data_IF_685809151961
#
_entry.id   IF_685809151961
#
_cell.length_a   1.000
_cell.length_b   1.000
_cell.length_c   1.000
_cell.angle_alpha   90.00
_cell.angle_beta   90.00
_cell.angle_gamma   90.00
#
_symmetry.space_group_name_H-M   'P 1'
#
loop_
_entity.id
_entity.type
_entity.pdbx_description
1 polymer ?
#
# COMPACT_ATOMS: atom_id res chain seq x y z
N UNK A 1 31.15 -58.21 -7.09
CA UNK A 1 31.04 -56.92 -8.20
C UNK A 1 29.42 -56.40 -8.36
N UNK A 2 28.82 -55.89 -8.09
CA UNK A 2 27.82 -55.39 -8.38
C UNK A 2 27.40 -54.18 -7.87
N UNK A 3 27.26 -53.00 -8.88
CA UNK A 3 27.43 -51.61 -9.25
C UNK A 3 26.09 -51.03 -8.79
N UNK A 4 25.59 -50.45 -7.50
CA UNK A 4 24.52 -49.87 -7.56
C UNK A 4 24.37 -48.43 -8.04
N UNK A 5 23.53 -48.04 -8.66
CA UNK A 5 23.38 -47.09 -9.52
C UNK A 5 22.67 -45.95 -8.25
N UNK A 6 23.62 -44.70 -8.02
CA UNK A 6 23.12 -43.58 -7.39
C UNK A 6 22.72 -42.33 -8.15
N UNK A 7 21.14 -42.28 -8.30
CA UNK A 7 20.78 -40.87 -8.94
C UNK A 7 20.69 -39.73 -7.95
N UNK A 8 20.92 -38.42 -8.57
CA UNK A 8 20.68 -37.58 -7.66
C UNK A 8 19.97 -36.77 -7.54
N UNK A 9 18.52 -37.03 -6.61
CA UNK A 9 16.81 -36.41 -6.78
C UNK A 9 17.80 -34.74 -6.44
N UNK A 10 17.42 -33.97 -7.37
CA UNK A 10 17.63 -32.49 -7.03
C UNK A 10 16.25 -31.88 -6.42
N UNK A 11 17.42 -31.45 -5.46
CA UNK A 11 15.86 -30.75 -4.35
C UNK A 11 16.26 -29.45 -4.69
N UNK A 12 14.69 -28.82 -5.53
CA UNK A 12 14.53 -27.76 -5.47
C UNK A 12 13.93 -27.19 -4.26
N UNK A 13 14.59 -26.49 -3.81
CA UNK A 13 14.54 -25.57 -3.01
C UNK A 13 14.27 -24.28 -3.69
N UNK A 14 12.58 -24.48 -3.07
CA UNK A 14 11.71 -23.42 -3.01
C UNK A 14 11.75 -22.10 -2.44
N UNK A 15 12.54 -20.83 -3.43
CA UNK A 15 12.36 -19.43 -2.90
C UNK A 15 11.54 -19.20 -2.33
N UNK A 16 10.88 -19.26 -1.02
CA UNK A 16 10.06 -18.41 -0.03
C UNK A 16 10.37 -17.15 -0.56
N UNK A 17 9.47 -16.21 -2.03
CA UNK A 17 9.26 -15.42 -1.54
C UNK A 17 8.72 -14.38 -0.21
N UNK A 18 9.58 -14.45 0.67
CA UNK A 18 9.36 -13.64 1.67
C UNK A 18 8.99 -12.30 1.05
N UNK A 19 7.43 -12.25 1.30
CA UNK A 19 6.73 -10.72 1.18
C UNK A 19 7.57 -10.10 2.78
N UNK A 20 8.58 -9.15 2.55
CA UNK A 20 9.10 -8.09 3.20
C UNK A 20 8.24 -7.44 4.33
N UNK A 21 7.72 -7.75 5.18
CA UNK A 21 7.13 -7.36 6.25
C UNK A 21 8.04 -6.12 6.48
N UNK A 22 7.81 -5.20 6.52
CA UNK A 22 8.62 -3.92 6.69
C UNK A 22 8.87 -3.92 8.44
N UNK A 23 10.21 -4.63 8.91
CA UNK A 23 10.51 -4.69 10.06
C UNK A 23 9.93 -3.73 10.84
N UNK A 24 9.09 -3.38 11.74
CA UNK A 24 9.04 -2.97 12.96
C UNK A 24 9.75 -1.66 13.28
N UNK A 25 9.52 -0.74 11.71
CA UNK A 25 9.21 0.96 11.65
C UNK A 25 7.99 0.94 12.09
N UNK A 26 7.43 2.14 12.96
CA UNK A 26 6.10 2.54 14.01
C UNK A 26 4.98 2.46 11.80
N UNK A 27 3.51 2.16 11.90
CA UNK A 27 2.88 2.68 11.13
C UNK A 27 3.08 4.26 11.61
N UNK A 28 2.79 5.10 10.36
CA UNK A 28 2.08 6.17 10.15
C UNK A 28 0.48 6.01 10.44
N UNK A 29 -0.25 7.17 10.78
CA UNK A 29 -1.19 6.92 11.46
C UNK A 29 -1.97 8.52 10.57
N UNK A 30 -2.89 8.24 9.93
CA UNK A 30 -3.93 9.25 8.97
C UNK A 30 -4.74 10.04 10.13
N UNK A 31 -4.02 11.15 10.50
CA UNK A 31 -4.77 12.17 11.65
C UNK A 31 -5.88 12.76 11.06
N UNK A 32 -5.91 13.22 9.38
CA UNK A 32 -7.06 13.99 8.90
C UNK A 32 -7.60 13.39 7.81
N UNK A 33 -8.58 12.55 7.82
CA UNK A 33 -8.84 11.81 6.58
C UNK A 33 -9.79 12.77 5.33
N UNK A 34 -9.44 13.88 5.32
CA UNK A 34 -10.15 14.66 4.51
C UNK A 34 -9.28 15.51 3.78
N UNK A 35 -8.18 15.01 4.09
CA UNK A 35 -6.79 15.62 3.06
C UNK A 35 -6.59 14.16 1.88
N UNK A 36 -7.11 13.32 1.79
CA UNK A 36 -6.87 12.39 0.98
C UNK A 36 -7.33 12.65 -0.26
N UNK A 37 -6.89 12.44 -1.42
CA UNK A 37 -6.95 12.54 -2.75
C UNK A 37 -7.52 11.77 -3.36
N UNK A 38 -8.92 11.25 -3.18
CA UNK A 38 -9.53 9.81 -3.53
C UNK A 38 -9.61 9.70 -4.77
N UNK A 39 -9.50 10.93 -5.95
CA UNK A 39 -9.52 10.35 -6.66
C UNK A 39 -7.93 10.55 -7.60
N UNK A 40 -7.32 10.74 -6.98
CA UNK A 40 -5.53 10.58 -7.33
C UNK A 40 -5.56 9.95 -8.54
N UNK A 41 -4.49 10.33 -9.83
CA UNK A 41 -4.20 10.10 -11.09
C UNK A 41 -2.81 9.44 -10.51
N UNK A 42 -2.15 8.76 -11.40
CA UNK A 42 -0.65 8.18 -11.61
C UNK A 42 -0.14 8.75 -12.49
N UNK A 43 0.39 10.36 -11.62
CA UNK A 43 1.13 11.26 -12.84
C UNK A 43 2.53 10.78 -12.65
N UNK A 44 3.24 11.75 -13.54
CA UNK A 44 4.70 11.87 -13.56
C UNK A 44 6.04 11.77 -12.22
N UNK A 45 4.94 12.70 -11.68
CA UNK A 45 5.85 12.96 -10.27
C UNK A 45 5.23 11.97 -9.47
N UNK A 46 4.53 10.67 -9.26
CA UNK A 46 3.62 9.72 -8.94
C UNK A 46 4.99 8.68 -9.10
N UNK A 47 5.08 8.52 -10.18
CA UNK A 47 6.16 7.97 -10.89
C UNK A 47 7.63 7.86 -10.79
N UNK A 48 7.76 9.24 -10.15
CA UNK A 48 9.25 9.19 -10.16
C UNK A 48 9.44 9.48 -8.47
N UNK A 49 8.60 9.65 -8.01
CA UNK A 49 8.55 9.10 -5.81
C UNK A 49 8.62 7.87 -5.82
N UNK A 50 7.61 6.93 -6.62
CA UNK A 50 7.93 5.22 -6.80
C UNK A 50 9.11 4.68 -6.96
N UNK A 51 9.60 5.47 -8.05
CA UNK A 51 10.83 4.95 -8.59
C UNK A 51 12.15 5.37 -7.52
N UNK A 52 11.99 6.65 -7.24
CA UNK A 52 13.31 7.04 -6.05
C UNK A 52 12.54 5.80 -4.91
N UNK A 53 11.47 5.88 -4.55
CA UNK A 53 11.54 4.52 -3.44
C UNK A 53 11.90 3.33 -3.66
N UNK A 54 12.60 3.08 -4.63
CA UNK A 54 12.46 1.79 -5.30
C UNK A 54 11.57 0.64 -5.38
N UNK A 55 10.05 1.21 -5.68
CA UNK A 55 8.77 0.37 -5.89
C UNK A 55 8.80 0.49 -7.26
N UNK A 56 9.38 1.00 -7.82
CA UNK A 56 9.19 1.29 -9.71
C UNK A 56 8.71 -0.53 -10.34
N UNK A 57 9.20 -1.55 -10.24
CA UNK A 57 9.23 -2.81 -10.32
C UNK A 57 7.40 -2.81 -10.06
N UNK A 58 6.75 -2.15 -9.13
CA UNK A 58 5.11 -2.07 -8.84
C UNK A 58 4.58 -1.08 -9.37
N UNK A 59 4.85 -0.43 -10.32
CA UNK A 59 4.07 0.54 -10.75
C UNK A 59 2.87 0.44 -10.94
N UNK A 60 2.43 -0.54 -12.11
CA UNK A 60 1.15 -0.78 -12.52
C UNK A 60 0.40 -1.62 -11.67
N UNK A 61 0.96 -2.13 -10.60
CA UNK A 61 0.12 -2.17 -9.37
C UNK A 61 -0.59 -1.02 -8.56
N UNK A 62 0.18 -0.33 -8.22
CA UNK A 62 0.41 1.30 -7.73
C UNK A 62 -0.83 1.78 -8.29
N UNK A 63 -0.76 1.71 -9.76
CA UNK A 63 -1.90 2.44 -10.73
C UNK A 63 -2.72 1.79 -10.53
N UNK A 64 -3.13 0.76 -10.08
CA UNK A 64 -4.34 0.33 -10.13
C UNK A 64 -4.52 0.41 -9.09
N UNK A 65 -4.45 0.70 -7.71
CA UNK A 65 -4.53 0.77 -6.44
C UNK A 65 -4.51 2.02 -5.79
N UNK A 66 -3.99 2.81 -6.19
CA UNK A 66 -3.98 4.58 -5.75
C UNK A 66 -5.39 5.41 -5.47
N UNK A 67 -6.23 4.72 -5.91
CA UNK A 67 -7.19 6.06 -5.74
C UNK A 67 -9.09 4.80 -5.61
N UNK A 68 -9.77 5.39 -5.40
CA UNK A 68 -11.40 4.77 -5.17
C UNK A 68 -11.86 4.39 -6.42
N UNK A 69 -11.62 3.89 -7.32
CA UNK A 69 -11.79 3.82 -8.66
C UNK A 69 -11.03 2.45 -9.14
N UNK A 70 -10.12 2.18 -8.36
CA UNK A 70 -9.18 1.35 -8.34
C UNK A 70 -9.26 -0.22 -7.11
N UNK A 71 -8.17 -0.35 -6.58
CA UNK A 71 -8.09 -1.53 -5.51
C UNK A 71 -8.27 -1.00 -4.00
N UNK A 72 -9.04 0.15 -3.60
CA UNK A 72 -9.61 0.03 -2.91
C UNK A 72 -10.66 -0.37 -2.25
N UNK A 73 -10.18 -0.58 -0.65
CA UNK A 73 -11.61 -1.41 -0.41
C UNK A 73 -13.29 -1.03 0.11
N UNK A 74 -14.68 -1.57 -0.65
CA UNK A 74 -15.30 -1.20 -0.48
C UNK A 74 -16.03 0.01 -0.05
N UNK A 75 -16.19 0.56 1.45
CA UNK A 75 -16.16 1.78 2.31
C UNK A 75 -15.24 2.51 2.09
N UNK A 76 -13.91 2.84 1.58
CA UNK A 76 -12.90 3.26 1.38
C UNK A 76 -12.91 3.65 0.07
N UNK A 77 -13.97 3.39 -1.13
CA UNK A 77 -14.75 3.75 -2.51
C UNK A 77 -15.92 4.67 -2.54
N UNK A 78 -16.48 4.82 -1.73
CA UNK A 78 -17.93 5.23 -1.39
C UNK A 78 -17.09 6.20 -0.21
N UNK A 79 -17.49 7.76 -1.24
CA UNK A 79 -17.43 9.19 -0.55
C UNK A 79 -18.20 9.10 0.86
N UNK A 80 -19.84 8.70 0.99
CA UNK A 80 -20.45 8.74 1.83
C UNK A 80 -19.91 8.15 2.80
N UNK A 81 -19.25 6.94 2.81
CA UNK A 81 -19.27 6.11 3.77
C UNK A 81 -17.66 6.76 4.73
N UNK A 82 -16.46 7.06 3.60
CA UNK A 82 -15.34 7.39 4.10
C UNK A 82 -15.90 8.88 4.92
N UNK A 83 -16.58 9.72 4.68
CA UNK A 83 -17.00 10.75 5.43
C UNK A 83 -17.78 10.47 7.02
N UNK A 84 -18.69 9.96 7.18
CA UNK A 84 -19.42 9.12 8.08
C UNK A 84 -18.39 8.11 8.90
N UNK A 85 -17.26 7.62 8.08
CA UNK A 85 -16.97 6.60 8.43
C UNK A 85 -15.39 7.30 9.36
N UNK A 86 -14.84 8.45 8.78
CA UNK A 86 -13.59 9.14 9.04
C UNK A 86 -12.89 8.29 10.35
N UNK A 87 -13.34 8.02 11.72
CA UNK A 87 -12.52 7.29 12.49
C UNK A 87 -12.12 5.66 12.36
N UNK A 88 -12.77 5.31 10.91
CA UNK A 88 -12.07 4.07 10.69
C UNK A 88 -11.30 4.18 9.86
N UNK A 89 -10.78 5.10 8.74
CA UNK A 89 -9.81 5.81 8.20
C UNK A 89 -8.68 6.00 8.93
N UNK A 90 -8.56 6.49 10.21
CA UNK A 90 -7.78 6.60 10.93
C UNK A 90 -7.13 5.26 11.55
N UNK A 91 -7.67 4.11 11.53
CA UNK A 91 -7.20 3.29 12.43
C UNK A 91 -5.90 2.50 11.51
N UNK A 92 -6.19 2.62 9.91
CA UNK A 92 -4.91 1.86 9.27
C UNK A 92 -4.05 2.20 9.55
N UNK A 93 -2.97 0.96 9.62
CA UNK A 93 -1.66 0.79 9.64
C UNK A 93 -1.42 0.85 7.96
N UNK A 94 -0.45 2.44 8.14
CA UNK A 94 -0.22 2.60 6.57
C UNK A 94 1.50 2.78 6.83
N UNK A 95 2.06 2.90 5.66
CA UNK A 95 3.83 3.35 5.71
C UNK A 95 3.62 4.12 4.68
N UNK A 96 4.38 5.14 4.90
CA UNK A 96 4.97 6.38 4.00
C UNK A 96 5.99 5.87 3.10
N UNK A 97 5.69 5.67 1.93
CA UNK A 97 6.28 5.85 0.52
C UNK A 97 7.26 6.29 0.35
N UNK A 98 6.54 7.32 0.19
CA UNK A 98 7.80 8.71 -0.51
C UNK A 98 6.94 10.06 -0.08
N UNK A 99 7.26 11.05 -0.68
CA UNK A 99 7.16 12.33 -0.79
C UNK A 99 7.12 13.20 -2.00
N UNK A 100 6.15 14.08 -2.24
CA UNK A 100 5.76 14.78 -3.46
C UNK A 100 5.42 15.65 -3.75
N UNK A 101 4.97 16.15 -4.51
CA UNK A 101 3.76 17.62 -4.99
C UNK A 101 3.00 16.49 -5.72
N UNK A 102 1.33 16.96 -5.29
CA UNK A 102 0.45 16.95 -5.84
C UNK A 102 -0.79 17.78 -5.45
N UNK A 103 -0.72 18.29 -7.00
CA UNK A 103 -1.52 19.64 -7.45
C UNK A 103 -0.92 21.10 -6.86
N UNK A 104 0.13 20.94 -7.14
CA UNK A 104 1.02 22.35 -6.20
C UNK A 104 0.77 22.17 -4.78
N UNK A 105 0.75 21.14 -4.14
CA UNK A 105 1.03 20.85 -2.48
C UNK A 105 1.44 19.58 -2.01
N UNK A 106 2.34 20.16 -0.78
CA UNK A 106 2.99 18.90 -0.37
C UNK A 106 2.11 17.55 0.01
N UNK A 107 2.32 16.50 -0.55
CA UNK A 107 2.07 15.34 -0.28
C UNK A 107 2.69 14.28 0.01
N UNK A 108 1.72 13.14 0.48
CA UNK A 108 2.86 11.81 0.72
C UNK A 108 1.96 10.95 -0.03
N UNK A 109 2.88 9.84 -0.39
CA UNK A 109 2.44 8.29 -1.03
C UNK A 109 2.38 7.24 0.06
N UNK A 110 1.35 7.10 0.26
CA UNK A 110 1.37 5.72 1.11
C UNK A 110 0.90 4.61 1.04
N UNK A 111 1.75 3.46 1.08
CA UNK A 111 1.14 2.05 1.33
C UNK A 111 0.50 1.51 2.81
N UNK A 112 -0.56 1.25 2.27
CA UNK A 112 -1.58 0.20 2.91
C UNK A 112 -1.42 -1.21 2.96
N UNK A 113 -0.86 -1.65 3.64
CA UNK A 113 -0.46 -3.43 3.52
C UNK A 113 -1.53 -4.15 4.07
N UNK A 114 -1.83 -5.24 3.22
CA UNK A 114 -3.58 -6.14 3.68
C UNK A 114 -2.89 -6.58 4.56
N UNK A 115 -1.85 -7.01 5.01
CA UNK A 115 -1.53 -8.07 6.03
C UNK A 115 -1.20 -7.46 7.11
N UNK A 116 -1.20 -5.97 7.56
CA UNK A 116 -1.13 -5.55 8.50
C UNK A 116 -2.40 -4.89 8.61
N UNK A 117 -3.35 -4.91 8.17
CA UNK A 117 -4.67 -4.44 8.38
C UNK A 117 -5.89 -5.21 8.61
N UNK A 118 -5.79 -6.44 9.03
CA UNK A 118 -6.76 -7.70 9.39
C UNK A 118 -7.48 -7.44 10.62
N UNK A 119 -7.33 -6.37 10.90
CA UNK A 119 -8.29 -5.83 12.20
C UNK A 119 -9.23 -5.19 11.80
N UNK A 120 -9.22 -4.39 10.78
CA UNK A 120 -10.15 -3.77 10.05
C UNK A 120 -11.53 -4.23 10.30
N UNK A 121 -12.27 -3.35 9.90
CA UNK A 121 -14.26 -4.02 10.18
C UNK A 121 -14.41 -4.46 8.42
N UNK A 122 -15.36 -4.98 8.40
CA UNK A 122 -16.12 -5.36 6.91
C UNK A 122 -16.45 -4.16 5.88
N UNK A 123 -16.23 -4.67 4.96
CA UNK A 123 -16.23 -3.07 3.80
C UNK A 123 -14.87 -2.03 4.11
N UNK A 124 -14.11 -2.34 5.32
CA UNK A 124 -12.50 -1.25 5.33
C UNK A 124 -11.77 -2.08 5.11
N UNK A 125 -11.69 -3.33 5.46
CA UNK A 125 -10.71 -4.01 5.60
C UNK A 125 -10.13 -4.69 3.95
N UNK A 126 -8.97 -4.02 3.20
CA UNK A 126 -8.40 -4.45 2.55
C UNK A 126 -7.82 -6.21 1.99
N UNK A 127 -8.77 -6.53 0.94
CA UNK A 127 -8.23 -7.35 0.27
C UNK A 127 -7.07 -8.01 -0.30
N UNK A 128 -6.18 -6.90 -0.49
CA UNK A 128 -4.78 -6.37 -1.47
C UNK A 128 -4.37 -5.42 -0.79
N UNK A 129 -3.23 -5.45 -1.35
CA UNK A 129 -2.33 -3.66 -0.89
C UNK A 129 -3.38 -2.90 -1.59
N UNK A 130 -3.17 -1.75 -1.16
CA UNK A 130 -3.63 -0.07 -1.89
C UNK A 130 -2.96 1.02 -1.09
N UNK A 131 -3.20 1.91 -1.70
CA UNK A 131 -2.15 2.93 -2.14
C UNK A 131 -2.94 4.23 -1.73
N UNK A 132 -2.78 5.39 -0.91
CA UNK A 132 -3.44 6.57 -0.59
C UNK A 132 -2.09 7.61 -0.74
N UNK A 133 -2.97 8.94 -1.65
CA UNK A 133 -1.99 10.16 -1.96
C UNK A 133 -2.96 10.96 -0.64
N UNK A 134 -2.17 11.28 0.04
CA UNK A 134 -2.71 12.55 1.31
C UNK A 134 -1.63 13.59 1.30
N UNK A 135 -2.43 14.75 1.37
CA UNK A 135 -1.63 16.27 2.07
C UNK A 135 -1.07 15.97 3.04
N UNK A 136 0.50 16.59 3.02
CA UNK A 136 1.30 16.41 4.07
C UNK A 136 0.83 16.77 5.25
N UNK A 137 -0.27 17.71 5.62
CA UNK A 137 -1.19 18.24 6.68
C UNK A 137 -2.18 17.01 6.98
N UNK A 138 -2.36 16.00 6.59
CA UNK A 138 -3.25 14.99 6.73
C UNK A 138 -2.73 13.76 7.64
N UNK A 139 -0.93 13.73 8.22
CA UNK A 139 -0.67 13.54 8.92
C UNK A 139 -0.15 13.97 9.77
N UNK A 140 0.42 13.49 10.82
CA UNK A 140 1.03 14.08 12.20
C UNK A 140 2.31 14.59 11.89
N UNK A 141 2.67 15.80 12.77
CA UNK A 141 3.71 16.76 12.46
C UNK A 141 4.67 15.80 13.15
#
# INVERSE_FOLDING_TARGET
MSLFRIFPAAIALGLAACASTPANGAYVHISDPEKLFSAANYSSDVEAAVNTAGWGDRAETIKAAINEKGGWPAKMKDESARWLGKDNVTKYNVVELARLTFHDQPAVLLHVPAAANQHMADGWKPANDFFIIIGKDGLPN
#
